data_IF_775708294127
#
_entry.id   IF_775708294127
#
_cell.length_a   1.000
_cell.length_b   1.000
_cell.length_c   1.000
_cell.angle_alpha   90.00
_cell.angle_beta   90.00
_cell.angle_gamma   90.00
#
_symmetry.space_group_name_H-M   'P 1'
#
loop_
_entity.id
_entity.type
_entity.pdbx_description
1 polymer ?
#
# COMPACT_ATOMS: atom_id res chain seq x y z
N UNK A 1 -10.45 8.17 -66.31
CA UNK A 1 -9.36 8.50 -65.26
C UNK A 1 -9.29 7.21 -64.64
N UNK A 2 -8.08 6.90 -64.15
CA UNK A 2 -7.70 5.68 -63.29
C UNK A 2 -7.17 5.94 -61.96
N UNK A 3 -8.10 6.18 -61.20
CA UNK A 3 -7.44 6.17 -59.52
C UNK A 3 -7.43 5.37 -58.67
N UNK A 4 -5.82 5.22 -58.64
CA UNK A 4 -5.16 4.08 -57.99
C UNK A 4 -4.99 4.66 -56.56
N UNK A 5 -5.76 4.49 -55.39
CA UNK A 5 -5.55 4.52 -54.43
C UNK A 5 -4.28 3.64 -53.61
N UNK A 6 -3.68 4.30 -53.63
CA UNK A 6 -2.00 3.67 -52.64
C UNK A 6 -2.16 4.34 -50.84
N UNK A 7 -2.82 3.07 -50.20
CA UNK A 7 -2.44 3.53 -49.00
C UNK A 7 -1.33 3.07 -48.74
N UNK A 8 -0.95 3.85 -48.17
CA UNK A 8 0.82 3.14 -46.89
C UNK A 8 0.05 2.54 -46.11
N UNK A 9 0.68 1.26 -45.88
CA UNK A 9 0.19 0.35 -44.33
C UNK A 9 1.53 1.02 -44.05
N UNK A 10 1.46 1.53 -43.09
CA UNK A 10 2.96 2.17 -41.84
C UNK A 10 2.51 0.61 -40.99
N UNK A 11 3.70 0.08 -41.08
CA UNK A 11 3.70 -0.80 -39.88
C UNK A 11 4.85 -0.16 -39.09
N UNK A 12 3.84 0.41 -37.69
CA UNK A 12 4.75 1.19 -36.68
C UNK A 12 5.86 0.34 -36.14
N UNK A 13 7.32 0.54 -36.45
CA UNK A 13 8.26 0.15 -35.42
C UNK A 13 8.04 -0.13 -34.58
N UNK A 14 7.48 -1.59 -34.20
CA UNK A 14 7.12 -1.98 -32.74
C UNK A 14 8.47 -1.98 -31.77
N UNK A 15 8.51 -1.50 -31.05
CA UNK A 15 9.22 -1.31 -29.76
C UNK A 15 9.56 -3.12 -29.05
N UNK A 16 10.94 -3.14 -29.07
CA UNK A 16 10.91 -4.37 -28.41
C UNK A 16 12.17 -4.12 -26.75
N UNK A 17 11.89 -4.68 -25.76
CA UNK A 17 12.78 -4.88 -24.92
C UNK A 17 13.76 -5.84 -25.11
N UNK A 18 14.87 -5.56 -25.34
CA UNK A 18 15.95 -6.63 -25.61
C UNK A 18 16.81 -6.93 -23.88
N UNK A 19 16.89 -6.18 -23.29
CA UNK A 19 17.41 -6.66 -21.79
C UNK A 19 17.65 -5.71 -20.81
N UNK A 20 18.25 -5.23 -19.54
CA UNK A 20 17.88 -4.83 -18.89
C UNK A 20 19.57 -3.74 -18.46
N UNK A 21 19.72 -2.80 -17.98
CA UNK A 21 20.93 -2.04 -17.19
C UNK A 21 20.72 -1.63 -16.23
N UNK A 22 21.74 -2.29 -15.19
CA UNK A 22 22.06 -2.50 -13.50
C UNK A 22 23.38 -1.83 -13.02
N UNK A 23 23.23 -1.90 -12.13
CA UNK A 23 24.38 -0.96 -11.02
C UNK A 23 24.63 -1.39 -10.15
N UNK A 24 26.14 -2.07 -10.03
CA UNK A 24 26.28 -2.89 -8.98
C UNK A 24 26.88 -2.05 -7.46
N UNK A 25 27.41 -1.99 -6.79
CA UNK A 25 27.71 -1.51 -5.36
C UNK A 25 28.77 -0.64 -5.30
N UNK A 26 29.63 -0.93 -6.34
CA UNK A 26 31.10 0.00 -6.94
C UNK A 26 30.41 0.93 -7.10
N UNK A 27 29.51 1.16 -7.93
CA UNK A 27 29.15 2.23 -9.12
C UNK A 27 29.00 1.68 -10.89
N UNK A 28 29.68 0.75 -11.18
CA UNK A 28 29.98 0.31 -12.97
C UNK A 28 28.22 -0.15 -13.13
N UNK A 29 28.62 0.34 -14.13
CA UNK A 29 26.96 -0.76 -15.40
C UNK A 29 27.58 -1.44 -15.92
N UNK A 30 26.48 -2.78 -15.29
CA UNK A 30 25.85 -3.46 -16.33
C UNK A 30 25.03 -3.62 -17.29
N UNK A 31 25.27 -4.90 -17.79
CA UNK A 31 24.25 -5.16 -19.25
C UNK A 31 23.84 -6.56 -19.03
N UNK A 32 22.34 -6.95 -19.01
CA UNK A 32 21.72 -8.41 -18.93
C UNK A 32 20.75 -8.26 -20.59
N UNK A 33 21.25 -9.15 -21.34
CA UNK A 33 20.62 -8.90 -22.54
C UNK A 33 19.83 -10.49 -22.66
N UNK A 34 18.63 -10.19 -23.46
CA UNK A 34 18.01 -11.53 -23.48
C UNK A 34 18.82 -12.47 -24.50
N UNK A 35 18.74 -13.65 -24.51
CA UNK A 35 19.61 -14.91 -25.20
C UNK A 35 18.50 -15.25 -26.52
N UNK A 36 18.99 -14.58 -27.89
CA UNK A 36 18.07 -14.79 -29.33
C UNK A 36 17.54 -15.61 -28.89
N UNK A 37 16.08 -16.01 -29.59
CA UNK A 37 14.91 -16.40 -29.74
C UNK A 37 13.67 -16.64 -28.44
N UNK A 38 12.96 -15.56 -28.61
CA UNK A 38 11.90 -15.43 -27.97
C UNK A 38 11.73 -15.58 -26.58
N UNK A 39 12.72 -14.55 -26.15
CA UNK A 39 12.95 -14.06 -24.68
C UNK A 39 12.19 -13.28 -24.20
N UNK A 40 11.90 -13.17 -22.76
CA UNK A 40 11.31 -11.35 -22.25
C UNK A 40 11.98 -11.08 -21.35
N UNK A 41 12.08 -9.93 -20.79
CA UNK A 41 12.49 -9.37 -19.78
C UNK A 41 10.84 -8.98 -18.83
N UNK A 42 10.67 -9.56 -17.55
CA UNK A 42 9.57 -9.74 -16.80
C UNK A 42 10.13 -8.11 -15.71
N UNK A 43 9.49 -7.51 -15.42
CA UNK A 43 9.43 -6.19 -14.13
C UNK A 43 8.39 -7.38 -13.30
N UNK A 44 8.70 -7.57 -11.74
CA UNK A 44 8.75 -7.69 -10.61
C UNK A 44 9.00 -6.86 -9.67
N UNK A 45 9.44 -5.42 -10.15
CA UNK A 45 9.64 -4.58 -8.95
C UNK A 45 8.84 -4.03 -8.13
N UNK A 46 7.65 -4.28 -7.95
CA UNK A 46 6.65 -4.23 -7.08
C UNK A 46 5.22 -2.90 -7.52
N UNK A 47 4.44 -2.39 -7.01
CA UNK A 47 3.81 -1.76 -7.04
C UNK A 47 4.15 -0.03 -7.12
N UNK A 48 5.32 -0.05 -6.42
CA UNK A 48 5.89 1.66 -6.55
C UNK A 48 7.15 1.21 -7.83
N UNK A 49 7.77 0.26 -7.88
CA UNK A 49 9.24 -0.11 -8.98
C UNK A 49 9.07 -0.10 -9.91
N UNK A 50 8.03 -1.11 -10.50
CA UNK A 50 7.33 -1.30 -11.80
C UNK A 50 7.15 0.01 -12.51
N UNK A 51 6.22 0.85 -12.19
CA UNK A 51 5.88 1.91 -12.80
C UNK A 51 7.02 2.87 -12.81
N UNK A 52 7.83 3.17 -11.73
CA UNK A 52 9.21 3.97 -11.65
C UNK A 52 10.03 3.31 -13.02
N UNK A 53 10.26 1.83 -13.04
CA UNK A 53 11.04 1.75 -13.82
C UNK A 53 10.74 2.07 -15.66
N UNK A 54 9.22 1.47 -15.59
CA UNK A 54 8.57 2.14 -17.01
C UNK A 54 8.67 3.39 -17.25
N UNK A 55 8.60 3.93 -16.60
CA UNK A 55 8.93 5.97 -17.06
C UNK A 55 10.80 6.11 -16.89
N UNK A 56 11.35 5.62 -16.08
CA UNK A 56 12.72 5.47 -16.34
C UNK A 56 13.20 5.16 -17.90
N UNK A 57 12.63 4.07 -18.12
CA UNK A 57 12.70 3.23 -19.89
C UNK A 57 11.85 3.62 -20.61
N UNK A 58 11.67 5.37 -20.19
CA UNK A 58 10.76 6.08 -21.67
C UNK A 58 9.48 5.38 -22.11
N UNK A 59 8.52 5.05 -20.96
CA UNK A 59 7.27 3.91 -21.22
C UNK A 59 6.44 4.65 -20.25
N UNK A 60 5.88 5.41 -21.16
CA UNK A 60 4.76 6.10 -20.09
C UNK A 60 3.63 7.68 -20.77
N UNK A 61 3.45 8.16 -19.70
CA UNK A 61 3.29 9.47 -20.29
C UNK A 61 3.19 10.88 -21.27
N UNK A 62 3.69 10.52 -22.35
CA UNK A 62 4.66 11.52 -23.21
C UNK A 62 4.88 13.01 -22.53
N UNK A 63 3.88 13.64 -21.87
CA UNK A 63 4.40 15.38 -21.32
C UNK A 63 4.94 14.73 -19.78
N UNK A 64 4.86 13.85 -18.97
CA UNK A 64 5.79 12.88 -18.18
C UNK A 64 7.11 12.81 -18.08
N UNK A 65 7.22 12.19 -19.32
CA UNK A 65 8.62 12.05 -19.79
C UNK A 65 9.23 13.13 -20.42
N UNK A 66 8.74 13.93 -21.07
CA UNK A 66 9.45 15.35 -21.90
C UNK A 66 9.27 16.16 -20.79
N UNK A 67 8.76 16.53 -19.15
CA UNK A 67 9.13 16.87 -18.15
C UNK A 67 10.53 16.71 -17.46
N UNK A 68 10.61 15.58 -17.35
CA UNK A 68 11.95 14.66 -17.01
C UNK A 68 13.19 14.71 -18.21
N UNK A 69 13.17 15.33 -19.49
CA UNK A 69 13.88 14.95 -20.35
C UNK A 69 14.95 13.75 -20.88
N UNK A 70 13.24 12.48 -20.26
CA UNK A 70 13.31 11.09 -20.76
C UNK A 70 13.19 10.80 -22.20
N UNK A 71 14.01 10.48 -23.09
CA UNK A 71 13.48 10.03 -24.44
C UNK A 71 12.39 8.96 -24.50
N UNK A 72 11.17 9.06 -25.16
CA UNK A 72 9.82 8.68 -25.37
C UNK A 72 10.50 7.37 -26.53
N UNK A 73 10.51 5.96 -25.34
CA UNK A 73 9.58 4.99 -26.11
C UNK A 73 8.71 4.87 -26.55
N UNK A 74 8.19 4.34 -25.71
CA UNK A 74 6.47 4.22 -25.80
C UNK A 74 5.48 5.04 -25.06
N UNK A 75 4.53 6.27 -25.67
CA UNK A 75 3.22 6.39 -25.28
C UNK A 75 2.50 5.94 -24.42
N UNK A 76 2.32 5.57 -23.41
CA UNK A 76 1.30 4.92 -22.31
C UNK A 76 1.10 5.39 -21.31
N UNK A 77 -0.56 6.15 -21.32
CA UNK A 77 -0.64 7.41 -20.73
C UNK A 77 -1.31 7.04 -19.34
N UNK A 78 -1.42 5.10 -18.75
CA UNK A 78 -2.00 4.84 -17.93
C UNK A 78 -0.84 4.11 -16.80
N UNK A 79 0.76 4.43 -17.27
CA UNK A 79 1.84 4.12 -16.24
C UNK A 79 2.13 4.80 -15.14
N UNK A 80 1.80 4.66 -13.50
CA UNK A 80 1.70 4.98 -12.64
C UNK A 80 0.28 6.09 -12.88
N UNK A 81 -0.42 5.41 -13.03
CA UNK A 81 -1.97 6.06 -13.15
C UNK A 81 -2.42 4.75 -11.98
N UNK A 82 -3.81 5.03 -11.70
CA UNK A 82 -4.77 4.58 -10.40
C UNK A 82 -3.89 3.38 -9.89
N UNK A 83 -2.88 3.87 -9.12
CA UNK A 83 -2.20 3.60 -8.09
C UNK A 83 -3.11 3.79 -6.01
N UNK A 84 -3.26 2.51 -5.77
CA UNK A 84 -4.49 2.32 -4.60
C UNK A 84 -3.47 1.95 -3.01
N UNK A 85 -4.04 2.35 -2.24
CA UNK A 85 -3.76 1.48 -1.10
C UNK A 85 -4.73 1.66 -0.23
N UNK A 86 -4.66 0.36 0.62
CA UNK A 86 -5.82 0.02 1.26
C UNK A 86 -5.59 1.22 2.84
N UNK A 87 -6.98 2.34 3.23
CA UNK A 87 -7.00 2.89 4.21
C UNK A 87 -7.05 1.75 5.24
N UNK A 88 -6.07 1.90 6.76
CA UNK A 88 -6.50 1.60 7.88
C UNK A 88 -6.17 2.70 8.99
N UNK A 89 -7.47 2.41 10.01
CA UNK A 89 -7.40 3.14 11.48
C UNK A 89 -7.06 1.85 12.25
N UNK A 90 -6.71 2.58 13.46
CA UNK A 90 -6.63 1.64 14.72
C UNK A 90 -6.49 2.46 15.93
N UNK A 91 -6.85 1.70 16.93
CA UNK A 91 -6.63 2.25 18.03
C UNK A 91 -5.77 1.64 18.87
N UNK A 92 -5.07 1.51 19.73
CA UNK A 92 -4.18 0.55 20.69
C UNK A 92 -4.10 1.19 22.36
N UNK A 93 -4.27 0.19 22.96
CA UNK A 93 -4.54 -0.14 24.21
C UNK A 93 -3.15 -0.23 24.95
N UNK A 94 -2.84 0.16 26.29
CA UNK A 94 -2.24 -0.53 27.32
C UNK A 94 -3.03 -1.76 27.38
N UNK A 95 -2.25 -2.69 28.14
CA UNK A 95 -2.31 -4.12 28.87
C UNK A 95 -2.13 -3.67 30.40
N UNK A 96 -3.12 -3.96 31.25
CA UNK A 96 -3.01 -4.48 32.38
C UNK A 96 -1.90 -5.50 33.28
N UNK A 97 -1.75 -6.37 32.05
CA UNK A 97 -0.99 -8.17 32.26
C UNK A 97 0.23 -7.80 30.88
N UNK A 98 1.44 -8.74 31.08
CA UNK A 98 2.20 -8.71 30.42
C UNK A 98 1.65 -9.78 28.71
N UNK A 99 1.44 -8.81 27.45
CA UNK A 99 1.25 -10.00 26.29
C UNK A 99 2.84 -10.38 26.01
N UNK A 100 2.43 -11.39 25.27
CA UNK A 100 3.16 -11.99 24.18
C UNK A 100 3.43 -10.99 22.85
N UNK A 101 4.01 -10.64 22.21
CA UNK A 101 4.27 -10.06 20.83
C UNK A 101 3.81 -10.99 19.69
N UNK A 102 2.84 -11.06 19.51
CA UNK A 102 1.76 -11.71 18.17
C UNK A 102 1.44 -10.76 17.09
N UNK A 103 2.51 -10.92 15.83
CA UNK A 103 1.49 -10.24 14.46
C UNK A 103 0.29 -10.97 14.50
N UNK A 104 -0.42 -10.37 13.37
CA UNK A 104 -1.57 -10.66 13.12
C UNK A 104 -1.68 -12.11 12.72
N UNK A 105 -2.81 -12.43 13.39
CA UNK A 105 -3.34 -14.11 13.52
C UNK A 105 -5.02 -14.39 13.00
N UNK A 106 -5.55 -13.65 13.66
CA UNK A 106 -6.94 -13.78 13.67
C UNK A 106 -7.81 -12.22 12.95
N UNK A 107 -8.28 -12.64 11.57
CA UNK A 107 -9.11 -11.67 11.31
C UNK A 107 -10.56 -11.58 11.15
N UNK A 108 -11.11 -10.30 11.99
CA UNK A 108 -12.64 -10.67 11.61
C UNK A 108 -13.19 -10.14 10.18
N UNK A 109 -13.71 -10.86 9.45
CA UNK A 109 -14.49 -10.33 8.05
C UNK A 109 -15.60 -10.16 8.32
N UNK A 110 -16.37 -9.02 7.87
CA UNK A 110 -17.71 -8.73 8.39
C UNK A 110 -18.69 -9.18 7.24
N UNK A 111 -20.09 -9.75 7.30
CA UNK A 111 -20.70 -9.98 6.05
C UNK A 111 -20.96 -8.86 4.86
N UNK A 112 -20.69 -7.92 5.19
CA UNK A 112 -20.80 -6.50 4.51
C UNK A 112 -19.23 -6.52 3.78
N UNK A 113 -18.21 -7.25 4.28
CA UNK A 113 -16.95 -7.39 3.49
C UNK A 113 -15.94 -5.95 3.17
N UNK A 114 -16.99 -4.59 3.69
CA UNK A 114 -16.35 -3.40 3.27
C UNK A 114 -15.35 -3.51 4.13
N UNK A 115 -14.94 -3.47 5.57
CA UNK A 115 -13.83 -3.48 6.45
C UNK A 115 -13.40 -4.86 7.12
N UNK A 116 -12.09 -4.65 7.35
CA UNK A 116 -11.42 -6.53 7.86
C UNK A 116 -10.84 -5.77 9.21
N UNK A 117 -11.47 -7.01 10.52
CA UNK A 117 -10.66 -5.76 11.96
C UNK A 117 -9.54 -7.27 12.07
N UNK A 118 -8.43 -6.35 12.80
CA UNK A 118 -7.46 -7.29 12.87
C UNK A 118 -6.64 -6.92 14.06
N UNK A 119 -6.05 -7.76 14.51
CA UNK A 119 -5.34 -7.09 15.94
C UNK A 119 -3.96 -7.50 16.31
N UNK A 120 -2.97 -7.13 16.80
CA UNK A 120 -1.50 -7.34 17.42
C UNK A 120 -1.38 -6.78 18.32
N UNK A 121 -0.06 -7.55 18.89
CA UNK A 121 0.40 -7.14 20.31
C UNK A 121 1.90 -7.12 20.16
N UNK A 122 2.54 -6.08 20.85
CA UNK A 122 3.69 -5.49 21.12
C UNK A 122 4.02 -5.12 22.50
N UNK A 123 5.38 -5.32 22.29
CA UNK A 123 5.87 -5.35 23.94
C UNK A 123 6.97 -4.44 23.49
N UNK A 124 6.83 -3.30 23.47
CA UNK A 124 8.11 -1.96 23.99
C UNK A 124 8.51 -2.31 25.10
N UNK A 125 10.10 -1.99 24.69
CA UNK A 125 11.28 -2.21 25.76
C UNK A 125 11.30 -0.66 25.33
N UNK A 126 11.15 -0.32 26.77
CA UNK A 126 11.16 1.37 27.97
C UNK A 126 12.30 0.96 28.88
N UNK A 127 13.52 1.89 29.02
CA UNK A 127 13.80 2.55 29.94
C UNK A 127 13.50 3.75 30.57
N UNK A 128 12.86 3.30 32.06
CA UNK A 128 13.12 4.66 32.60
C UNK A 128 13.53 4.81 33.99
N UNK A 129 14.25 6.19 33.48
CA UNK A 129 15.06 6.92 33.98
C UNK A 129 14.58 7.24 35.43
N UNK A 130 15.11 6.85 36.95
CA UNK A 130 14.02 7.74 38.18
C UNK A 130 15.68 7.87 38.33
N UNK A 131 15.24 9.66 38.74
CA UNK A 131 16.29 9.86 38.93
C UNK A 131 16.26 9.94 41.10
N UNK A 132 17.07 9.19 41.21
CA UNK A 132 17.42 9.45 43.04
C UNK A 132 19.12 10.15 43.27
N UNK A 133 19.03 10.70 44.22
CA UNK A 133 19.95 11.56 44.77
C UNK A 133 21.15 10.76 44.92
N UNK A 134 20.90 9.74 45.68
CA UNK A 134 22.03 8.55 45.81
C UNK A 134 22.51 7.17 44.74
N UNK A 135 22.06 7.16 43.61
CA UNK A 135 22.24 6.25 43.05
C UNK A 135 21.42 6.48 41.67
N UNK A 136 21.65 6.84 40.23
CA UNK A 136 20.88 6.73 39.11
C UNK A 136 19.98 5.12 38.83
N UNK A 137 18.64 4.88 38.71
CA UNK A 137 18.50 3.52 38.63
C UNK A 137 17.87 3.78 36.98
N UNK A 138 18.54 3.00 36.36
CA UNK A 138 18.02 2.58 35.19
C UNK A 138 16.87 1.33 35.39
N UNK A 139 15.55 1.26 35.13
CA UNK A 139 14.48 -0.20 35.40
C UNK A 139 13.90 -0.41 33.90
N UNK A 140 14.39 -1.54 33.22
CA UNK A 140 13.95 -1.87 32.16
C UNK A 140 12.03 -2.14 32.76
N UNK A 141 11.45 -1.35 31.92
CA UNK A 141 9.81 -1.09 31.54
C UNK A 141 9.11 -1.97 30.41
N UNK A 142 8.91 -3.41 30.46
CA UNK A 142 8.30 -4.21 29.05
C UNK A 142 6.66 -2.90 28.91
N UNK A 143 6.03 -2.29 28.10
CA UNK A 143 5.08 -1.99 27.96
C UNK A 143 4.22 -2.87 27.09
N UNK A 144 3.46 -3.23 27.65
CA UNK A 144 2.45 -4.76 26.93
C UNK A 144 1.22 -3.52 25.62
N UNK A 145 1.40 -3.61 24.26
CA UNK A 145 0.40 -2.76 23.56
C UNK A 145 -0.16 -3.58 22.42
N UNK A 146 -1.73 -3.87 22.89
CA UNK A 146 -2.74 -4.22 22.20
C UNK A 146 -3.10 -3.03 20.45
N UNK A 147 -3.18 -3.92 19.98
CA UNK A 147 -3.75 -2.62 18.63
C UNK A 147 -4.51 -3.57 17.79
N UNK A 148 -5.73 -2.78 18.07
CA UNK A 148 -6.89 -2.78 16.79
C UNK A 148 -7.19 -2.45 15.77
N UNK A 149 -7.12 -2.79 14.78
CA UNK A 149 -7.24 -2.46 13.16
C UNK A 149 -8.24 -2.79 12.63
N UNK A 150 -8.89 -1.68 11.73
CA UNK A 150 -9.80 -1.88 10.72
C UNK A 150 -9.21 -1.60 9.43
N UNK A 151 -8.85 -2.05 8.20
CA UNK A 151 -8.70 -1.88 6.51
C UNK A 151 -10.07 -1.94 6.30
N UNK A 152 -9.99 -0.75 5.16
CA UNK A 152 -11.08 -0.82 4.33
C UNK A 152 -10.98 -1.84 3.09
N UNK A 153 -11.43 -2.78 2.46
CA UNK A 153 -11.26 -3.57 1.85
C UNK A 153 -10.83 -3.48 0.27
N UNK A 154 -11.60 -2.91 -0.22
CA UNK A 154 -11.45 -2.46 -1.68
C UNK A 154 -12.09 -0.67 -1.84
N UNK A 155 -11.10 0.02 -1.93
CA UNK A 155 -10.89 1.57 -1.56
C UNK A 155 -11.22 1.85 -3.37
N UNK A 156 -12.16 2.91 -3.29
CA UNK A 156 -12.15 3.21 -4.85
C UNK A 156 -11.47 4.70 -4.93
N UNK A 157 -10.39 5.14 -3.74
CA UNK A 157 -9.65 6.46 -4.17
C UNK A 157 -8.77 5.78 -5.23
N UNK A 158 -8.35 6.62 -5.46
CA UNK A 158 -7.34 6.25 -6.83
C UNK A 158 -6.12 7.82 -6.93
N UNK A 159 -5.00 7.42 -6.69
CA UNK A 159 -4.44 8.39 -7.33
C UNK A 159 -3.03 7.27 -7.93
N UNK A 160 -2.19 8.35 -7.83
CA UNK A 160 -0.74 8.50 -9.35
C UNK A 160 0.55 8.54 -8.29
N UNK A 161 1.23 7.67 -9.20
CA UNK A 161 2.91 7.71 -8.94
C UNK A 161 3.29 8.68 -9.95
N UNK A 162 4.58 8.94 -9.57
CA UNK A 162 5.07 9.98 -10.48
C UNK A 162 6.84 10.00 -10.46
N UNK A 163 7.47 9.99 -10.80
CA UNK A 163 8.97 10.34 -10.48
C UNK A 163 9.36 11.35 -10.00
N UNK A 164 10.54 10.98 -8.71
CA UNK A 164 10.82 12.26 -8.44
C UNK A 164 12.53 12.44 -8.67
N UNK A 165 12.55 11.63 -9.58
CA UNK A 165 14.24 12.04 -9.39
C UNK A 165 14.38 11.05 -10.72
N UNK A 166 15.19 10.94 -11.69
CA UNK A 166 15.51 10.29 -12.82
C UNK A 166 16.80 9.51 -12.42
N UNK A 167 16.99 9.13 -10.81
CA UNK A 167 17.84 8.03 -10.04
C UNK A 167 16.73 6.91 -10.15
N UNK A 168 17.18 5.68 -10.45
CA UNK A 168 16.10 4.62 -10.08
C UNK A 168 16.26 4.03 -8.82
N UNK A 169 17.26 4.61 -7.55
CA UNK A 169 17.29 4.41 -6.30
C UNK A 169 16.45 5.32 -5.54
N UNK A 170 16.42 6.59 -6.57
CA UNK A 170 15.26 7.49 -5.64
C UNK A 170 13.64 7.08 -5.45
N UNK A 171 13.07 6.96 -4.02
CA UNK A 171 11.72 6.58 -4.10
C UNK A 171 10.90 7.35 -4.87
N UNK A 172 9.80 7.07 -5.86
CA UNK A 172 8.87 8.33 -6.68
C UNK A 172 8.12 8.54 -5.63
N UNK A 173 7.63 9.81 -6.40
CA UNK A 173 6.33 10.73 -5.00
C UNK A 173 5.42 9.77 -5.58
N UNK A 174 4.47 9.40 -4.67
CA UNK A 174 3.37 8.52 -4.63
C UNK A 174 2.09 9.44 -3.75
N UNK A 175 0.98 9.13 -4.34
CA UNK A 175 -0.16 10.18 -3.79
C UNK A 175 -1.56 8.82 -3.90
N UNK A 176 -2.13 8.49 -2.66
CA UNK A 176 -3.36 7.27 -2.94
C UNK A 176 -4.15 7.79 -2.67
N UNK A 177 -4.42 9.18 -2.16
CA UNK A 177 -6.17 10.40 -2.01
C UNK A 177 -6.96 9.52 -1.34
N UNK A 178 -6.50 8.84 -0.35
CA UNK A 178 -7.19 8.56 0.84
C UNK A 178 -8.53 8.80 1.21
N UNK A 179 -9.33 8.21 1.10
CA UNK A 179 -10.83 8.99 1.43
C UNK A 179 -11.41 9.89 0.54
N UNK A 180 -11.02 10.13 -0.66
CA UNK A 180 -11.65 10.97 -1.88
C UNK A 180 -12.60 10.37 -2.64
N UNK A 181 -12.93 9.13 -2.63
CA UNK A 181 -14.50 9.15 -2.52
C UNK A 181 -15.04 8.42 -1.27
N UNK A 182 -16.46 9.15 -1.28
CA UNK A 182 -17.25 9.35 0.17
C UNK A 182 -17.15 7.61 0.21
N UNK A 183 -17.59 6.74 -0.61
CA UNK A 183 -17.94 5.15 -0.12
C UNK A 183 -16.73 4.37 0.93
N UNK A 184 -15.31 4.88 0.98
CA UNK A 184 -14.68 4.32 1.51
C UNK A 184 -14.25 4.86 2.87
N UNK A 185 -14.99 6.25 2.92
CA UNK A 185 -14.67 6.91 3.98
C UNK A 185 -16.33 6.22 4.90
N UNK A 186 -17.24 6.14 4.16
CA UNK A 186 -18.52 5.22 4.66
C UNK A 186 -18.32 3.74 5.13
N UNK A 187 -16.95 2.96 4.71
CA UNK A 187 -16.49 1.34 5.01
C UNK A 187 -15.70 2.06 6.09
N UNK A 188 -15.14 2.92 6.16
CA UNK A 188 -14.19 3.39 7.31
C UNK A 188 -15.17 3.23 8.60
N UNK A 189 -16.26 4.24 8.33
CA UNK A 189 -17.23 4.85 9.05
C UNK A 189 -17.66 3.12 9.92
N UNK A 190 -18.06 2.00 8.90
CA UNK A 190 -18.29 0.98 9.69
C UNK A 190 -17.22 0.29 10.48
N UNK A 191 -16.04 -0.05 9.78
CA UNK A 191 -14.77 -0.59 10.79
C UNK A 191 -14.82 0.40 12.04
N UNK A 192 -14.72 1.57 11.93
CA UNK A 192 -15.01 2.20 13.69
C UNK A 192 -16.01 1.83 14.26
N UNK A 193 -16.78 1.48 13.82
CA UNK A 193 -17.92 0.80 14.53
C UNK A 193 -18.21 -0.33 14.89
N UNK A 194 -17.12 -1.03 14.13
CA UNK A 194 -16.78 -2.81 14.44
C UNK A 194 -15.88 -2.80 15.42
N UNK A 195 -14.74 -1.64 15.30
CA UNK A 195 -13.66 -1.71 16.66
C UNK A 195 -14.83 -1.39 17.87
N UNK A 196 -15.83 -0.36 17.73
CA UNK A 196 -16.12 0.19 18.75
C UNK A 196 -16.41 -1.79 20.22
N UNK A 197 -17.39 -2.06 19.07
CA UNK A 197 -17.90 -3.20 19.46
C UNK A 197 -17.44 -4.38 19.84
N UNK A 198 -15.93 -4.56 19.55
CA UNK A 198 -14.95 -5.50 19.91
C UNK A 198 -14.27 -4.99 21.42
N UNK A 199 -14.03 -3.62 21.46
CA UNK A 199 -13.84 -3.06 22.46
C UNK A 199 -14.94 -2.94 23.38
N UNK A 200 -16.00 -2.98 23.20
CA UNK A 200 -16.73 -2.96 24.26
C UNK A 200 -17.28 -4.66 24.55
N UNK A 201 -17.02 -5.77 24.27
CA UNK A 201 -17.08 -7.01 24.49
C UNK A 201 -16.43 -7.73 25.44
N UNK A 202 -17.07 -8.22 26.35
CA UNK A 202 -16.64 -9.09 27.26
C UNK A 202 -15.01 -9.32 27.63
N UNK A 203 -14.74 -9.59 26.43
CA UNK A 203 -13.45 -10.45 26.02
C UNK A 203 -12.60 -9.26 26.15
N UNK A 204 -12.66 -7.96 26.10
CA UNK A 204 -11.67 -6.88 26.35
C UNK A 204 -12.20 -6.50 27.64
N UNK A 205 -12.50 -6.74 28.51
CA UNK A 205 -12.83 -6.46 29.99
C UNK A 205 -11.25 -6.69 30.64
N UNK A 206 -10.76 -7.99 30.54
CA UNK A 206 -9.75 -7.69 31.45
C UNK A 206 -8.48 -7.06 30.82
N UNK A 207 -8.71 -6.20 29.69
CA UNK A 207 -7.59 -5.27 29.45
C UNK A 207 -7.96 -3.72 30.11
N UNK A 208 -9.20 -3.95 30.82
CA UNK A 208 -9.67 -2.50 31.37
C UNK A 208 -8.38 -1.99 32.69
N UNK A 209 -8.22 -1.38 32.82
CA UNK A 209 -7.81 -0.41 34.06
C UNK A 209 -8.89 -0.31 35.15
N UNK A 210 -8.94 -0.05 36.77
CA UNK A 210 -9.68 -0.03 37.07
C UNK A 210 -9.22 1.44 38.11
N UNK A 211 -10.03 2.18 38.34
CA UNK A 211 -8.68 3.90 39.29
C UNK A 211 -9.47 2.98 40.61
N UNK A 212 -8.75 4.29 41.25
CA UNK A 212 -9.21 4.30 42.69
C UNK A 212 -11.09 4.63 43.21
N UNK A 213 -11.33 5.21 42.55
CA UNK A 213 -13.09 5.25 42.76
C UNK A 213 -13.93 3.84 42.38
N UNK A 214 -13.42 2.83 41.50
CA UNK A 214 -13.79 1.52 41.22
C UNK A 214 -13.75 1.76 39.31
N UNK A 215 -13.74 3.48 38.75
CA UNK A 215 -14.35 3.54 37.28
C UNK A 215 -13.49 2.51 36.23
N UNK A 216 -13.33 2.01 35.55
CA UNK A 216 -13.02 0.84 34.95
C UNK A 216 -13.26 1.63 33.25
N UNK A 217 -11.78 1.11 32.38
CA UNK A 217 -11.86 2.12 31.33
C UNK A 217 -10.41 1.85 30.73
N UNK A 218 -10.20 1.97 29.26
CA UNK A 218 -9.08 1.46 28.59
C UNK A 218 -7.87 2.67 29.02
N UNK A 219 -6.83 2.43 28.85
CA UNK A 219 -5.48 3.17 28.75
C UNK A 219 -5.16 3.35 27.39
N UNK A 220 -5.28 4.37 26.80
CA UNK A 220 -5.19 4.21 25.09
C UNK A 220 -3.67 5.12 24.85
N UNK A 221 -2.76 4.42 23.66
CA UNK A 221 -1.47 4.82 23.24
C UNK A 221 -2.17 5.53 21.81
N UNK A 222 -1.91 7.33 21.51
CA UNK A 222 -2.46 7.88 20.05
C UNK A 222 -3.76 8.27 20.57
N UNK A 223 -4.75 8.13 19.24
CA UNK A 223 -5.93 8.09 18.89
C UNK A 223 -7.02 7.46 19.69
N UNK A 224 -8.00 7.98 19.81
CA UNK A 224 -8.87 7.09 20.58
C UNK A 224 -10.33 7.13 19.57
N UNK A 225 -11.06 6.47 19.77
CA UNK A 225 -12.67 6.44 19.25
C UNK A 225 -13.21 7.36 19.26
N UNK A 226 -14.52 7.77 18.39
CA UNK A 226 -15.28 8.43 19.06
C UNK A 226 -16.11 8.49 20.05
N UNK A 227 -16.69 9.31 21.07
CA UNK A 227 -17.43 8.96 22.09
C UNK A 227 -18.39 8.44 21.54
N UNK A 228 -19.31 9.80 20.23
CA UNK A 228 -20.40 9.39 19.88
C UNK A 228 -20.36 8.75 18.52
N UNK A 229 -21.18 7.64 18.50
CA UNK A 229 -20.68 6.60 17.89
C UNK A 229 -21.82 6.67 16.38
N UNK A 230 -22.66 7.53 17.03
CA UNK A 230 -24.24 7.85 16.55
C UNK A 230 -23.62 8.94 14.85
N UNK A 231 -22.88 9.66 15.73
CA UNK A 231 -22.53 10.70 14.91
C UNK A 231 -21.38 10.76 13.91
N UNK A 232 -21.96 10.56 12.63
CA UNK A 232 -21.25 10.62 10.85
C UNK A 232 -20.20 11.68 11.36
N UNK A 233 -20.45 12.97 11.09
CA UNK A 233 -19.14 13.79 11.47
C UNK A 233 -17.96 13.58 11.73
N UNK A 234 -18.07 13.16 13.56
CA UNK A 234 -16.78 13.07 14.55
C UNK A 234 -16.36 11.41 13.75
N UNK A 235 -16.98 10.44 13.35
CA UNK A 235 -16.50 9.21 12.75
C UNK A 235 -15.76 9.55 11.71
N UNK A 236 -15.79 10.34 10.93
CA UNK A 236 -15.59 10.75 9.52
C UNK A 236 -14.21 11.44 9.77
N UNK A 237 -14.21 12.80 10.79
CA UNK A 237 -13.12 13.06 11.03
C UNK A 237 -11.70 12.28 11.94
N UNK A 238 -12.14 11.31 12.60
CA UNK A 238 -11.34 10.38 13.29
C UNK A 238 -11.03 9.54 12.11
N UNK A 239 -11.59 9.19 10.92
CA UNK A 239 -11.04 8.17 9.93
C UNK A 239 -10.36 9.10 9.61
N UNK A 240 -10.13 10.02 8.99
CA UNK A 240 -9.45 11.31 8.28
C UNK A 240 -7.92 11.19 9.15
N UNK A 241 -8.25 11.90 10.26
CA UNK A 241 -6.95 12.17 11.08
C UNK A 241 -6.15 11.45 11.73
N UNK A 242 -6.48 9.56 11.47
CA UNK A 242 -6.00 8.46 12.14
C UNK A 242 -5.68 7.81 11.52
N UNK A 243 -5.98 7.81 10.08
CA UNK A 243 -5.67 7.19 8.71
C UNK A 243 -4.16 6.88 8.30
N UNK A 244 -3.49 5.66 8.45
CA UNK A 244 -2.64 4.91 7.89
C UNK A 244 -2.47 4.19 7.29
N UNK A 245 -1.10 3.64 6.43
CA UNK A 245 -1.20 2.84 5.54
C UNK A 245 -1.34 1.63 6.13
N UNK A 246 -2.16 0.67 5.59
CA UNK A 246 -1.61 -1.58 5.47
C UNK A 246 -0.43 -1.91 4.74
N UNK A 247 0.20 -0.98 4.60
CA UNK A 247 1.07 -1.89 3.34
C UNK A 247 0.26 -2.36 2.15
N UNK A 248 -0.58 -2.58 1.95
CA UNK A 248 -1.21 -3.41 0.46
C UNK A 248 -1.38 -2.41 -0.13
N UNK A 249 -1.10 -1.48 -0.60
CA UNK A 249 -0.94 -0.68 -2.13
C UNK A 249 -0.22 -1.39 -3.40
N UNK A 250 -1.09 -1.33 -4.18
CA UNK A 250 -1.31 -2.18 -5.62
C UNK A 250 -1.99 -0.84 -6.79
N UNK A 251 -1.39 -1.23 -7.86
CA UNK A 251 -1.98 -0.37 -9.21
C UNK A 251 -0.69 0.51 -9.63
N UNK A 252 -0.72 0.87 -10.61
CA UNK A 252 -0.10 1.98 -11.17
C UNK A 252 0.78 0.70 -12.94
N UNK A 253 0.29 -0.27 -13.03
CA UNK A 253 0.55 -0.68 -14.00
C UNK A 253 -0.65 -1.78 -14.38
N UNK A 254 -2.12 -1.19 -14.26
CA UNK A 254 -3.02 -2.33 -14.86
C UNK A 254 -3.28 -3.37 -15.55
N UNK A 255 -3.92 -4.35 -15.12
CA UNK A 255 -4.31 -5.31 -16.49
C UNK A 255 -5.18 -4.45 -17.38
N UNK A 256 -5.22 -4.79 -18.50
CA UNK A 256 -5.97 -3.86 -19.59
C UNK A 256 -5.97 -2.62 -19.73
N UNK A 257 -5.20 -1.91 -19.08
CA UNK A 257 -4.67 -0.09 -19.18
C UNK A 257 -3.30 -0.57 -19.92
N UNK A 258 -2.24 -0.80 -18.88
CA UNK A 258 -0.79 -1.37 -19.24
C UNK A 258 -0.44 -2.28 -19.73
N UNK A 259 -1.04 -3.19 -19.14
CA UNK A 259 -0.58 -4.82 -19.46
C UNK A 259 -1.77 -5.57 -20.35
N UNK A 260 -1.69 -6.10 -20.84
CA UNK A 260 -2.33 -7.34 -21.74
C UNK A 260 -3.23 -8.07 -20.35
N UNK A 261 -4.36 -9.59 -20.74
CA UNK A 261 -4.46 -10.44 -19.65
C UNK A 261 -3.47 -11.40 -20.01
N UNK A 262 -2.23 -11.58 -20.55
CA UNK A 262 -1.53 -12.34 -20.36
C UNK A 262 -0.37 -11.77 -19.58
N UNK A 263 -0.56 -10.37 -19.47
CA UNK A 263 0.57 -9.34 -18.42
C UNK A 263 1.48 -8.87 -19.13
N UNK A 264 1.45 -8.38 -20.57
CA UNK A 264 2.40 -8.12 -21.17
C UNK A 264 1.97 -6.76 -21.89
N UNK A 265 3.47 -5.97 -21.42
CA UNK A 265 3.13 -4.34 -21.79
C UNK A 265 2.69 -4.01 -23.32
N UNK A 266 1.48 -3.20 -23.30
CA UNK A 266 0.86 -2.54 -24.43
C UNK A 266 1.91 -1.97 -25.65
N UNK A 267 1.82 -2.63 -26.48
CA UNK A 267 2.92 -1.91 -27.47
C UNK A 267 4.66 -2.16 -27.43
N UNK A 268 4.80 -3.03 -26.64
CA UNK A 268 6.69 -3.36 -26.60
C UNK A 268 6.66 -4.72 -26.52
N UNK A 269 6.97 -5.31 -27.47
CA UNK A 269 7.31 -6.92 -27.17
C UNK A 269 8.12 -6.88 -26.48
N UNK A 270 8.16 -8.45 -25.84
CA UNK A 270 9.20 -9.17 -24.65
C UNK A 270 9.64 -8.16 -23.70
N UNK A 271 8.56 -7.32 -23.32
CA UNK A 271 8.17 -7.19 -21.93
C UNK A 271 6.78 -7.44 -21.54
N UNK A 272 7.04 -7.39 -19.61
CA UNK A 272 6.18 -8.03 -18.96
C UNK A 272 5.90 -7.47 -17.44
N UNK A 273 5.06 -7.21 -17.04
CA UNK A 273 4.92 -6.47 -15.47
C UNK A 273 4.27 -7.97 -15.00
N UNK A 274 4.77 -8.15 -13.99
CA UNK A 274 3.98 -9.15 -12.91
C UNK A 274 4.15 -9.45 -11.63
N UNK A 275 3.38 -8.38 -11.19
CA UNK A 275 3.89 -8.28 -9.38
C UNK A 275 2.37 -7.31 -9.33
N UNK A 276 2.25 -6.96 -8.02
CA UNK A 276 1.07 -6.29 -7.54
C UNK A 276 0.59 -4.77 -8.10
N UNK A 277 1.34 -4.08 -8.89
CA UNK A 277 0.58 -2.93 -9.91
C UNK A 277 -0.14 -3.51 -10.92
N UNK A 278 -0.24 -4.68 -10.87
CA UNK A 278 -1.04 -4.88 -12.07
C UNK A 278 -2.68 -5.19 -11.67
N UNK A 279 -2.68 -5.33 -10.05
CA UNK A 279 -3.86 -5.54 -9.42
C UNK A 279 -4.68 -4.17 -9.06
N UNK A 280 -6.26 -3.90 -9.18
CA UNK A 280 -6.97 -2.88 -9.55
C UNK A 280 -7.58 -2.99 -8.34
N UNK A 281 -7.64 -4.01 -7.32
CA UNK A 281 -8.09 -4.24 -5.74
C UNK A 281 -7.17 -5.08 -4.92
N UNK A 282 -6.86 -5.05 -3.94
CA UNK A 282 -6.26 -5.83 -3.09
C UNK A 282 -6.62 -7.61 -3.02
N UNK A 283 -6.53 -8.34 -3.29
CA UNK A 283 -6.77 -9.75 -3.03
C UNK A 283 -6.53 -10.13 -1.46
N UNK A 284 -7.97 -10.61 -0.64
CA UNK A 284 -8.41 -10.82 0.44
C UNK A 284 -7.88 -9.95 1.30
N UNK A 285 -7.75 -10.04 3.18
CA UNK A 285 -7.28 -9.44 3.78
C UNK A 285 -5.84 -8.94 3.76
N UNK A 286 -5.16 -9.97 3.18
CA UNK A 286 -3.44 -9.71 3.16
C UNK A 286 -3.06 -11.14 1.79
N UNK A 287 -2.84 -9.41 0.61
CA UNK A 287 -2.46 -9.89 -0.62
C UNK A 287 -0.94 -10.69 -0.68
N UNK A 288 -0.44 -11.18 -0.01
CA UNK A 288 0.86 -11.81 -0.41
C UNK A 288 1.26 -13.29 -0.38
N UNK A 289 -0.03 -13.98 -0.61
CA UNK A 289 -0.43 -15.25 -0.98
C UNK A 289 -0.68 -15.54 -2.35
N UNK A 290 -1.41 -14.29 -2.70
CA UNK A 290 -2.09 -14.49 -4.34
C UNK A 290 -1.18 -13.81 -5.13
N UNK A 291 0.10 -12.76 -4.43
CA UNK A 291 1.29 -11.92 -4.96
C UNK A 291 2.14 -13.28 -5.22
N UNK A 292 2.39 -14.21 -4.78
CA UNK A 292 2.92 -15.10 -4.51
C UNK A 292 2.56 -16.32 -5.55
N UNK A 293 1.22 -16.60 -5.69
CA UNK A 293 1.04 -17.40 -6.62
C UNK A 293 1.20 -16.82 -8.00
N UNK A 294 0.86 -15.62 -7.94
CA UNK A 294 1.24 -14.87 -9.47
C UNK A 294 2.42 -15.39 -9.95
N UNK A 295 3.52 -15.27 -9.36
CA UNK A 295 5.09 -15.09 -9.95
C UNK A 295 5.01 -16.98 -10.24
#
# INVERSE_FOLDING_TARGET
ENTSSSTWLWEEAKQEAYGVVYRDQQGFHHRALIRRNGGEVILCAGALGSPQLLLLSGIGPASHLSFWGIPPAHNLPDVGQSVVDNPRVSVSILSPFPLRSALIQTVGIPPSGSAFIEAASNVLPFSSYLASPFLPLFLPIRLSIATLMAKVASPRSRGTLRLASTDARDNPSVRFNYFSQPADLASCAEGVRLLARVMASESMSPFKFVDRFGNSGFRFVGPRLPANLSDNGEIADFCRRAVTTIWHYHGGCLVGKVVDRQYRVFGVSSLRVVDSSTFSVSPGTNPQATVMMLG
#
